data_IF_348578903970
#
_entry.id   IF_348578903970
#
_cell.length_a   1.000
_cell.length_b   1.000
_cell.length_c   1.000
_cell.angle_alpha   90.00
_cell.angle_beta   90.00
_cell.angle_gamma   90.00
#
_symmetry.space_group_name_H-M   'P 1'
#
loop_
_entity.id
_entity.type
_entity.pdbx_description
1 polymer ?
#
# COMPACT_ATOMS: atom_id res chain seq x y z
N UNK A 1 8.13 12.62 2.33
CA UNK A 1 6.93 12.55 2.61
C UNK A 1 6.13 13.32 1.56
N UNK A 2 4.72 12.88 1.38
CA UNK A 2 3.63 13.32 0.62
C UNK A 2 3.08 14.81 1.24
N UNK A 3 3.20 16.09 1.02
CA UNK A 3 2.60 17.09 1.64
C UNK A 3 0.99 16.99 1.92
N UNK A 4 0.45 17.46 3.24
CA UNK A 4 -1.09 17.30 3.45
C UNK A 4 -1.68 18.06 2.14
N UNK A 5 -2.53 17.36 1.82
CA UNK A 5 -3.32 18.02 1.29
C UNK A 5 -4.28 19.49 1.71
N UNK A 6 -3.71 20.36 0.80
CA UNK A 6 -4.41 21.73 1.06
C UNK A 6 -6.51 21.55 1.47
N UNK A 7 -7.19 22.51 2.39
CA UNK A 7 -8.50 22.31 2.51
C UNK A 7 -9.15 22.53 1.44
N UNK A 8 -8.81 23.21 0.22
CA UNK A 8 -9.11 23.60 -0.84
C UNK A 8 -9.14 22.51 -1.61
N UNK A 9 -8.03 22.37 -1.85
CA UNK A 9 -8.39 20.74 -2.35
C UNK A 9 -9.04 19.30 -1.87
N UNK A 10 -9.21 19.27 -0.63
CA UNK A 10 -10.76 18.24 -0.04
C UNK A 10 -11.39 18.81 0.03
N UNK A 11 -12.35 19.74 -0.29
CA UNK A 11 -13.44 20.28 -0.58
C UNK A 11 -13.66 20.55 -1.72
N UNK A 12 -13.06 20.36 -2.62
CA UNK A 12 -13.07 19.87 -4.44
C UNK A 12 -13.19 18.69 -4.37
N UNK A 13 -12.46 17.36 -3.94
CA UNK A 13 -12.75 16.38 -4.04
C UNK A 13 -14.01 15.66 -3.99
N UNK A 14 -14.29 16.61 -2.02
CA UNK A 14 -15.57 15.84 -1.87
C UNK A 14 -16.42 16.16 -2.65
N UNK A 15 -17.24 16.97 -3.12
CA UNK A 15 -17.97 18.04 -4.36
C UNK A 15 -18.27 16.55 -5.63
N UNK A 16 -17.13 15.94 -5.79
CA UNK A 16 -16.87 14.45 -6.40
C UNK A 16 -16.93 13.18 -6.00
N UNK A 17 -17.25 13.38 -4.99
CA UNK A 17 -17.49 12.29 -3.74
C UNK A 17 -18.73 12.06 -3.59
N UNK A 18 -19.25 10.84 -3.10
CA UNK A 18 -20.54 10.60 -2.89
C UNK A 18 -20.25 10.12 -0.88
N UNK A 19 -20.35 10.94 -0.30
CA UNK A 19 -20.28 10.74 1.75
C UNK A 19 -21.51 10.53 2.08
N UNK A 20 -21.07 9.38 3.39
CA UNK A 20 -22.31 8.50 3.63
C UNK A 20 -21.62 8.38 4.80
N UNK A 21 -22.49 8.45 6.19
CA UNK A 21 -22.37 8.18 7.93
C UNK A 21 -23.29 7.09 7.99
N UNK A 22 -22.51 6.17 9.13
CA UNK A 22 -23.21 5.03 9.20
C UNK A 22 -22.68 5.09 10.81
N UNK A 23 -23.31 3.71 11.54
CA UNK A 23 -22.70 3.19 12.33
C UNK A 23 -22.07 2.07 12.04
N UNK A 24 -20.78 1.59 12.80
CA UNK A 24 -19.97 0.82 12.87
C UNK A 24 -20.57 0.11 13.81
N UNK A 25 -19.88 -1.12 12.92
CA UNK A 25 -20.14 -2.72 14.21
C UNK A 25 -19.04 -2.91 14.83
N UNK A 26 -19.46 -3.27 15.84
CA UNK A 26 -18.18 -4.56 16.47
C UNK A 26 -18.11 -3.96 17.93
N UNK A 27 -17.37 -4.35 18.75
CA UNK A 27 -17.09 -4.08 19.99
C UNK A 27 -16.66 -2.58 19.83
N UNK A 28 -17.58 -1.81 21.05
CA UNK A 28 -16.49 -0.28 21.23
C UNK A 28 -17.77 0.39 22.51
N UNK A 29 -17.69 1.50 22.95
CA UNK A 29 -18.45 1.98 23.97
C UNK A 29 -19.79 2.26 23.37
N UNK A 30 -20.86 2.83 24.64
CA UNK A 30 -22.02 2.85 23.84
C UNK A 30 -22.08 4.20 22.84
N UNK A 31 -21.22 5.33 22.80
CA UNK A 31 -21.58 5.98 21.73
C UNK A 31 -21.37 5.97 20.54
N UNK A 32 -20.20 4.98 20.39
CA UNK A 32 -19.77 4.28 18.94
C UNK A 32 -21.51 3.29 18.38
N UNK A 33 -22.32 3.23 19.10
CA UNK A 33 -23.55 2.32 18.84
C UNK A 33 -24.69 3.28 18.75
N UNK A 34 -24.26 4.45 19.49
CA UNK A 34 -25.58 5.15 19.33
C UNK A 34 -25.37 6.51 18.27
N UNK A 35 -24.07 7.03 17.62
CA UNK A 35 -24.45 7.78 16.83
C UNK A 35 -23.51 7.95 15.32
N UNK A 36 -23.91 7.99 14.86
CA UNK A 36 -23.43 7.82 13.34
C UNK A 36 -21.78 8.47 12.92
N UNK A 37 -21.06 8.08 13.62
CA UNK A 37 -19.60 8.77 13.51
C UNK A 37 -18.25 8.09 12.47
N UNK A 38 -18.77 6.83 11.80
CA UNK A 38 -18.24 6.41 10.77
C UNK A 38 -18.89 7.13 9.26
N UNK A 39 -17.93 7.65 8.55
CA UNK A 39 -17.86 7.90 7.69
C UNK A 39 -17.61 7.04 6.26
N UNK A 40 -18.11 7.30 5.45
CA UNK A 40 -17.85 6.05 4.10
C UNK A 40 -17.99 7.54 2.87
N UNK A 41 -16.54 7.49 1.99
CA UNK A 41 -16.39 8.61 1.03
C UNK A 41 -16.31 7.47 -0.04
N UNK A 42 -16.95 7.57 -1.14
CA UNK A 42 -16.99 7.04 -2.31
C UNK A 42 -16.48 8.34 -3.54
N UNK A 43 -14.98 7.99 -3.89
CA UNK A 43 -14.77 8.98 -5.13
C UNK A 43 -15.62 8.01 -6.66
N UNK A 44 -16.73 8.71 -6.72
CA UNK A 44 -17.53 8.24 -7.98
C UNK A 44 -16.41 8.74 -9.50
N UNK A 45 -15.66 8.83 -10.14
CA UNK A 45 -14.96 9.26 -11.25
C UNK A 45 -13.73 7.54 -11.44
N UNK A 46 -13.52 8.07 -10.26
CA UNK A 46 -12.15 6.15 -10.09
C UNK A 46 -12.72 5.51 -8.78
N UNK A 47 -14.17 5.23 -8.46
CA UNK A 47 -14.45 4.22 -8.26
C UNK A 47 -13.41 3.91 -6.63
N UNK A 48 -12.67 4.84 -5.84
CA UNK A 48 -12.17 4.48 -4.62
C UNK A 48 -13.15 5.08 -3.60
N UNK A 49 -12.85 4.06 -2.70
CA UNK A 49 -14.07 3.75 -1.54
C UNK A 49 -12.73 4.07 -0.20
N UNK A 50 -13.58 4.76 0.77
CA UNK A 50 -12.23 4.77 1.38
C UNK A 50 -13.24 5.24 3.22
N UNK A 51 -13.15 4.37 4.34
CA UNK A 51 -13.73 4.27 5.82
C UNK A 51 -13.18 4.84 6.48
N UNK A 52 -13.23 6.02 7.31
CA UNK A 52 -12.61 6.07 8.90
C UNK A 52 -13.60 6.32 9.48
N UNK A 53 -13.06 4.89 10.98
CA UNK A 53 -13.87 5.19 12.22
C UNK A 53 -13.07 5.39 13.37
N UNK A 54 -12.10 5.82 13.22
CA UNK A 54 -11.36 6.42 14.11
C UNK A 54 -11.10 7.31 14.86
N UNK A 55 -12.03 8.44 14.70
CA UNK A 55 -12.39 9.46 15.62
C UNK A 55 -13.99 9.06 15.97
N UNK A 56 -14.63 9.61 17.31
CA UNK A 56 -15.58 9.78 17.82
C UNK A 56 -16.39 10.92 17.02
N UNK A 57 -15.79 11.74 16.10
CA UNK A 57 -16.54 12.81 15.44
C UNK A 57 -16.27 12.64 14.02
N UNK A 58 -17.70 12.52 13.61
CA UNK A 58 -18.18 12.38 12.17
C UNK A 58 -17.25 13.60 11.15
N UNK A 59 -17.22 14.69 12.06
CA UNK A 59 -16.47 15.44 10.90
C UNK A 59 -15.09 14.96 10.39
N UNK A 60 -14.20 14.57 11.59
CA UNK A 60 -12.60 14.36 11.80
C UNK A 60 -12.76 13.10 10.50
N UNK A 61 -13.60 12.21 10.79
CA UNK A 61 -13.48 11.28 10.18
C UNK A 61 -13.80 11.03 8.85
N UNK A 62 -14.98 12.23 8.51
CA UNK A 62 -14.86 12.86 6.81
C UNK A 62 -13.92 13.10 6.28
N UNK A 63 -13.03 14.36 7.56
CA UNK A 63 -11.53 14.64 6.42
C UNK A 63 -10.86 13.82 6.28
N UNK A 64 -10.47 12.75 7.42
CA UNK A 64 -9.71 11.57 7.41
C UNK A 64 -10.07 10.43 6.06
N UNK A 65 -11.21 10.22 5.67
CA UNK A 65 -11.81 9.70 4.96
C UNK A 65 -11.02 10.05 3.38
N UNK A 66 -11.38 11.45 3.19
CA UNK A 66 -10.82 12.06 2.23
C UNK A 66 -9.69 12.23 1.74
N UNK A 67 -8.80 12.43 3.10
CA UNK A 67 -7.45 12.52 2.87
C UNK A 67 -6.93 11.25 2.41
N UNK A 68 -7.40 10.31 2.79
CA UNK A 68 -7.10 8.86 2.21
C UNK A 68 -7.39 8.71 0.94
N UNK A 69 -8.49 9.00 -0.02
CA UNK A 69 -8.91 9.22 -1.32
C UNK A 69 -7.94 9.88 -1.91
N UNK A 70 -7.91 10.89 -1.56
CA UNK A 70 -6.65 12.21 -2.03
C UNK A 70 -5.54 11.07 -2.20
N UNK A 71 -4.66 10.74 -1.14
CA UNK A 71 -3.33 9.88 -1.30
C UNK A 71 -3.59 9.12 -2.30
N UNK A 72 -4.68 7.90 -2.25
CA UNK A 72 -4.87 7.16 -3.33
C UNK A 72 -5.21 7.59 -5.07
N UNK A 73 -5.54 8.89 -5.25
CA UNK A 73 -5.93 9.31 -6.14
C UNK A 73 -4.05 9.79 -6.77
N UNK A 74 -3.57 10.56 -5.51
CA UNK A 74 -2.14 10.56 -5.90
C UNK A 74 -1.42 9.68 -6.10
N UNK A 75 -1.11 8.92 -5.69
CA UNK A 75 -0.61 7.47 -5.78
C UNK A 75 -0.49 6.38 -7.21
N UNK A 76 -2.07 7.05 -7.67
CA UNK A 76 -2.26 6.42 -9.09
C UNK A 76 -1.67 7.13 -9.89
N UNK A 77 -1.82 8.45 -9.65
CA UNK A 77 -1.21 9.40 -10.98
C UNK A 77 0.69 9.00 -10.81
N UNK A 78 1.02 8.69 -10.17
CA UNK A 78 2.21 8.84 -9.83
C UNK A 78 2.75 7.57 -10.85
N UNK A 79 3.74 8.56 -11.82
CA UNK A 79 4.13 7.34 -13.45
C UNK A 79 5.48 7.00 -12.18
N UNK A 80 5.66 5.57 -12.31
CA UNK A 80 6.33 5.11 -11.88
C UNK A 80 8.23 5.06 -12.96
N UNK A 81 9.20 5.02 -11.76
CA UNK A 81 10.44 5.60 -12.63
C UNK A 81 10.83 4.61 -13.61
N UNK A 82 11.08 4.47 -14.84
CA UNK A 82 11.12 3.57 -15.50
C UNK A 82 12.42 2.88 -15.00
N UNK A 83 12.70 1.59 -15.13
CA UNK A 83 13.35 0.91 -14.38
C UNK A 83 14.70 0.14 -15.95
N UNK A 84 15.90 1.11 -15.02
CA UNK A 84 17.00 0.44 -16.52
C UNK A 84 17.67 -0.63 -16.16
N UNK A 85 17.51 -1.12 -16.57
CA UNK A 85 18.55 -2.45 -16.89
C UNK A 85 19.54 -2.05 -16.34
N UNK A 86 20.08 -2.98 -15.50
CA UNK A 86 21.96 -2.87 -14.64
C UNK A 86 22.75 -4.19 -14.99
N UNK A 87 23.97 -4.10 -15.68
CA UNK A 87 24.91 -4.84 -15.66
C UNK A 87 25.14 -5.16 -14.35
N UNK A 88 25.51 -6.63 -14.01
CA UNK A 88 25.89 -7.61 -12.96
C UNK A 88 27.41 -7.27 -12.62
N UNK A 89 27.86 -6.87 -11.71
CA UNK A 89 29.04 -6.36 -11.08
C UNK A 89 30.05 -7.51 -11.31
N UNK A 90 31.35 -7.34 -11.64
CA UNK A 90 32.32 -8.39 -11.66
C UNK A 90 32.11 -9.24 -10.62
N UNK A 91 32.43 -8.75 -9.34
CA UNK A 91 32.30 -9.21 -8.11
C UNK A 91 31.52 -10.41 -8.02
N UNK A 92 29.93 -9.77 -8.11
CA UNK A 92 28.89 -10.92 -8.16
C UNK A 92 28.77 -11.74 -9.03
N UNK A 93 29.99 -11.48 -10.40
CA UNK A 93 29.72 -12.59 -11.36
C UNK A 93 30.65 -14.05 -10.89
N UNK A 94 31.74 -13.15 -10.57
CA UNK A 94 32.86 -14.45 -10.04
C UNK A 94 32.48 -15.09 -8.41
N UNK A 95 31.57 -14.60 -7.70
CA UNK A 95 30.85 -15.15 -6.74
C UNK A 95 29.87 -16.33 -7.25
N UNK A 96 28.84 -16.14 -8.57
CA UNK A 96 28.35 -16.90 -8.84
C UNK A 96 28.57 -18.20 -9.47
N UNK A 97 30.05 -18.05 -10.53
CA UNK A 97 30.73 -18.74 -10.82
C UNK A 97 31.24 -20.02 -9.75
N UNK A 98 32.20 -19.18 -8.26
CA UNK A 98 32.81 -19.69 -7.27
C UNK A 98 31.65 -21.38 -7.03
N UNK A 99 30.39 -20.07 -6.52
CA UNK A 99 29.46 -21.35 -6.00
C UNK A 99 28.70 -21.92 -6.51
N UNK A 100 28.95 -21.92 -8.02
CA UNK A 100 28.61 -22.90 -9.15
C UNK A 100 29.22 -24.24 -9.19
N UNK A 101 30.48 -23.46 -9.30
CA UNK A 101 31.91 -24.70 -9.15
C UNK A 101 32.08 -25.60 -7.97
N UNK A 102 31.97 -25.04 -6.88
CA UNK A 102 31.59 -25.56 -5.36
C UNK A 102 30.46 -26.45 -5.97
N UNK A 103 28.95 -25.91 -5.88
CA UNK A 103 28.01 -27.25 -6.06
C UNK A 103 28.23 -27.91 -7.26
N UNK A 104 28.84 -28.05 -8.59
CA UNK A 104 29.76 -28.92 -9.47
C UNK A 104 30.96 -30.07 -8.95
N UNK A 105 31.47 -29.53 -7.51
CA UNK A 105 32.52 -30.15 -7.24
C UNK A 105 31.84 -31.33 -5.95
N UNK A 106 30.74 -30.77 -5.46
CA UNK A 106 29.67 -31.77 -4.66
C UNK A 106 29.41 -33.15 -5.32
N UNK A 107 28.67 -32.25 -6.34
CA UNK A 107 27.86 -33.31 -7.28
C UNK A 107 28.92 -34.58 -7.88
N UNK A 108 29.80 -34.50 -8.18
CA UNK A 108 30.75 -35.04 -8.65
C UNK A 108 30.83 -36.05 -7.67
N UNK A 109 31.33 -35.50 -6.33
CA UNK A 109 31.63 -36.84 -5.22
C UNK A 109 30.73 -37.76 -5.04
N UNK A 110 29.65 -37.27 -5.01
CA UNK A 110 28.00 -37.89 -4.87
C UNK A 110 28.24 -39.01 -6.17
N UNK A 111 28.86 -38.50 -7.14
CA UNK A 111 28.61 -39.21 -8.09
C UNK A 111 29.68 -40.54 -8.40
N UNK A 112 30.92 -40.11 -7.82
CA UNK A 112 32.26 -40.77 -7.46
C UNK A 112 31.76 -42.71 -6.57
N UNK A 113 32.31 -43.56 -7.70
CA UNK A 113 31.96 -44.54 -7.10
C UNK A 113 33.14 -44.95 -5.91
N UNK A 114 32.50 -45.58 -5.15
CA UNK A 114 33.34 -45.95 -3.72
C UNK A 114 34.12 -46.76 -4.60
N UNK A 115 35.76 -45.95 -3.64
CA UNK A 115 36.92 -46.91 -4.23
C UNK A 115 36.79 -47.93 -3.36
N UNK A 116 36.77 -49.42 -3.77
CA UNK A 116 37.64 -49.98 -3.59
C UNK A 116 38.94 -50.66 -2.75
#
# INVERSE_FOLDING_TARGET
MSPAPRPEALERLARECEITAFRSSGPGGQKKNKTESSVRVKHLPSGIVRVSTASRSQYQNRARALERVWEELRRRARKPKPRVATRPTNSSVERRIAEKRRASERKRDRRAPPED
#
